data_IF_294998337184
#
_entry.id   IF_294998337184
#
_cell.length_a   1.000
_cell.length_b   1.000
_cell.length_c   1.000
_cell.angle_alpha   90.00
_cell.angle_beta   90.00
_cell.angle_gamma   90.00
#
_symmetry.space_group_name_H-M   'P 1'
#
loop_
_entity.id
_entity.type
_entity.pdbx_description
1 polymer ?
#
# COMPACT_ATOMS: atom_id res chain seq x y z
N UNK A 1 8.67 23.07 18.73
CA UNK A 1 7.43 24.03 20.04
C UNK A 1 6.19 23.46 19.91
N UNK A 2 5.97 23.06 21.51
CA UNK A 2 4.70 22.15 21.44
C UNK A 2 3.66 23.04 22.44
N UNK A 3 2.48 23.13 22.71
CA UNK A 3 1.52 23.70 22.98
C UNK A 3 0.32 23.02 23.82
N UNK A 4 -0.19 23.38 25.09
CA UNK A 4 -0.76 22.36 25.52
C UNK A 4 -2.45 23.58 25.92
N UNK A 5 -3.00 23.33 25.41
CA UNK A 5 -4.38 23.67 25.65
C UNK A 5 -5.73 22.92 26.10
N UNK A 6 -7.03 23.44 26.83
CA UNK A 6 -8.11 22.66 26.59
C UNK A 6 -8.77 23.09 25.16
N UNK A 7 -9.37 22.08 24.83
CA UNK A 7 -10.05 22.00 23.29
C UNK A 7 -10.92 22.89 23.53
N UNK A 8 -11.07 24.12 23.11
CA UNK A 8 -12.14 25.02 22.94
C UNK A 8 -13.42 24.72 22.53
N UNK A 9 -13.08 23.59 20.96
CA UNK A 9 -14.16 23.06 20.41
C UNK A 9 -13.81 21.31 20.24
N UNK A 10 -14.90 21.06 20.20
CA UNK A 10 -15.13 19.36 19.31
C UNK A 10 -14.84 18.72 18.50
N UNK A 11 -14.11 20.17 17.76
CA UNK A 11 -13.98 20.24 16.03
C UNK A 11 -12.37 19.40 15.82
N UNK A 12 -11.87 19.63 16.76
CA UNK A 12 -9.92 18.89 16.28
C UNK A 12 -10.67 17.34 16.41
N UNK A 13 -9.84 16.47 15.55
CA UNK A 13 -8.77 15.41 15.46
C UNK A 13 -7.49 15.07 15.91
N UNK A 14 -7.23 13.83 16.82
CA UNK A 14 -5.96 13.88 17.44
C UNK A 14 -5.03 13.03 15.55
N UNK A 15 -4.22 13.74 15.71
CA UNK A 15 -3.61 13.86 14.26
C UNK A 15 -2.66 12.23 14.51
N UNK A 16 -2.80 11.61 15.16
CA UNK A 16 -1.95 10.35 15.38
C UNK A 16 -3.06 8.93 15.20
N UNK A 17 -4.06 9.41 16.34
CA UNK A 17 -4.84 7.90 16.29
C UNK A 17 -6.22 8.52 15.63
N UNK A 18 -6.70 9.49 15.00
CA UNK A 18 -7.70 9.81 14.61
C UNK A 18 -9.05 10.14 15.13
N UNK A 19 -9.26 9.94 16.42
CA UNK A 19 -10.25 10.14 17.33
C UNK A 19 -10.49 11.30 17.17
N UNK A 20 -11.76 12.20 17.65
CA UNK A 20 -11.70 12.79 17.65
C UNK A 20 -11.49 13.80 19.38
N UNK A 21 -10.98 14.63 19.48
CA UNK A 21 -10.93 15.40 20.64
C UNK A 21 -12.10 16.39 20.89
N UNK A 22 -12.53 16.01 22.88
CA UNK A 22 -13.94 16.62 22.75
C UNK A 22 -13.69 18.28 23.21
N UNK A 23 -14.97 18.82 23.37
CA UNK A 23 -14.48 19.82 24.23
C UNK A 23 -13.79 19.82 25.03
N UNK A 24 -12.90 21.00 25.58
CA UNK A 24 -12.75 20.95 27.25
C UNK A 24 -11.70 19.45 27.81
N UNK A 25 -11.52 18.88 26.91
CA UNK A 25 -10.20 17.82 26.67
C UNK A 25 -8.95 18.26 26.31
N UNK A 26 -8.03 18.17 27.44
CA UNK A 26 -6.95 18.57 27.33
C UNK A 26 -5.38 17.80 25.66
N UNK A 27 -5.15 18.45 25.12
CA UNK A 27 -4.71 18.49 23.89
C UNK A 27 -3.39 19.14 22.95
N UNK A 28 -2.68 18.33 22.85
CA UNK A 28 -1.10 18.99 22.58
C UNK A 28 -1.17 19.35 21.38
N UNK A 29 -0.34 20.60 20.80
CA UNK A 29 -0.19 21.32 19.71
C UNK A 29 1.14 20.84 18.79
N UNK A 30 1.47 20.72 18.01
CA UNK A 30 2.68 20.20 17.78
C UNK A 30 3.08 20.99 16.19
N UNK A 31 3.86 21.95 16.05
CA UNK A 31 4.14 22.15 14.52
C UNK A 31 5.00 21.83 13.86
N UNK A 32 4.55 21.08 13.21
CA UNK A 32 4.95 20.20 11.82
C UNK A 32 5.32 21.49 10.38
N UNK A 33 6.24 20.96 9.90
CA UNK A 33 6.75 21.41 8.41
C UNK A 33 6.30 20.40 7.50
N UNK A 34 5.49 20.89 6.74
CA UNK A 34 4.38 20.42 5.78
C UNK A 34 4.69 20.89 4.45
N UNK A 35 5.23 20.50 3.61
CA UNK A 35 5.75 21.26 2.06
C UNK A 35 6.17 22.24 2.16
N UNK A 36 7.48 22.88 3.26
CA UNK A 36 7.53 23.96 3.67
C UNK A 36 7.16 25.20 4.08
N UNK A 37 5.73 24.52 4.65
CA UNK A 37 4.69 25.46 5.68
C UNK A 37 4.66 24.60 6.72
N UNK A 38 4.84 25.76 8.01
CA UNK A 38 5.00 25.41 8.66
C UNK A 38 2.43 24.90 9.75
N UNK A 39 2.67 23.52 9.96
CA UNK A 39 1.19 23.35 10.17
C UNK A 39 1.18 23.40 11.82
N UNK A 40 0.10 23.29 12.21
CA UNK A 40 -0.28 22.96 13.78
C UNK A 40 -1.03 21.55 13.52
N UNK A 41 -0.56 20.66 14.26
CA UNK A 41 -1.31 19.40 14.40
C UNK A 41 -1.49 19.50 15.78
N UNK A 42 -2.82 18.87 15.88
CA UNK A 42 -3.34 18.88 17.26
C UNK A 42 -3.06 17.04 17.57
N UNK A 43 -2.94 16.84 18.84
CA UNK A 43 -3.12 15.54 19.51
C UNK A 43 -3.74 14.69 20.90
N UNK A 44 -4.41 14.37 21.27
CA UNK A 44 -4.73 13.89 22.70
C UNK A 44 -3.33 12.83 23.18
N UNK A 45 -3.35 14.10 24.27
CA UNK A 45 -2.32 13.55 25.14
C UNK A 45 -2.19 12.12 25.01
N UNK A 46 -2.81 10.71 25.13
CA UNK A 46 -2.14 9.84 24.60
C UNK A 46 -1.69 9.47 23.16
N UNK A 47 -2.74 10.20 22.80
CA UNK A 47 -2.13 10.11 21.15
C UNK A 47 -0.76 10.65 20.72
N UNK A 48 -0.33 11.66 21.65
CA UNK A 48 0.86 12.10 21.59
C UNK A 48 1.69 11.35 22.34
N UNK A 49 2.06 10.71 23.18
CA UNK A 49 2.64 9.67 23.96
C UNK A 49 2.82 8.50 22.81
N UNK A 50 1.62 7.68 22.44
CA UNK A 50 1.57 6.41 21.47
C UNK A 50 2.70 6.88 20.47
N UNK A 51 2.46 7.67 19.72
CA UNK A 51 2.88 8.60 18.69
C UNK A 51 4.74 8.60 19.17
N UNK A 52 5.09 8.91 20.28
CA UNK A 52 6.68 9.14 20.46
C UNK A 52 7.21 7.57 20.45
N UNK A 53 6.52 6.71 21.48
CA UNK A 53 6.74 5.71 21.65
C UNK A 53 7.05 4.89 20.18
N UNK A 54 6.19 4.77 18.64
CA UNK A 54 6.35 4.50 18.11
C UNK A 54 7.34 4.90 17.30
N UNK A 55 7.72 5.92 16.99
CA UNK A 55 8.87 6.78 16.58
C UNK A 55 10.27 6.72 17.16
N UNK A 56 10.54 6.17 18.83
CA UNK A 56 11.41 5.35 19.13
C UNK A 56 11.37 4.24 18.84
N UNK A 57 10.34 3.31 18.53
CA UNK A 57 10.56 1.60 17.75
C UNK A 57 10.93 2.20 15.61
N UNK A 58 10.53 2.98 15.19
CA UNK A 58 11.22 3.40 14.40
C UNK A 58 12.55 4.12 13.67
N UNK A 59 12.60 4.09 14.52
CA UNK A 59 14.45 5.26 14.39
C UNK A 59 15.04 5.40 16.25
N UNK A 60 16.47 5.11 15.51
CA UNK A 60 17.51 5.38 17.24
C UNK A 60 17.37 6.62 17.19
N UNK A 61 16.87 7.65 15.85
CA UNK A 61 17.26 9.12 16.70
C UNK A 61 15.35 9.44 17.54
N UNK A 62 15.56 8.78 18.48
CA UNK A 62 14.58 9.27 19.17
C UNK A 62 15.14 10.80 19.23
N UNK A 63 14.27 11.87 18.98
CA UNK A 63 14.49 13.83 19.70
C UNK A 63 14.63 13.17 21.11
N UNK A 64 15.65 13.21 21.74
CA UNK A 64 16.12 13.08 23.14
C UNK A 64 15.12 14.41 24.10
N UNK A 65 13.92 13.34 25.03
CA UNK A 65 13.35 14.68 25.58
C UNK A 65 13.83 14.92 26.54
N UNK A 66 14.97 15.30 26.89
CA UNK A 66 15.90 15.87 27.51
C UNK A 66 16.85 17.07 26.58
N UNK A 67 17.16 16.67 25.30
CA UNK A 67 16.23 18.27 24.61
C UNK A 67 15.43 19.18 24.44
N UNK A 68 14.12 18.16 25.06
CA UNK A 68 13.55 19.01 25.20
C UNK A 68 13.20 19.83 26.51
N UNK A 69 13.88 20.85 26.38
CA UNK A 69 13.97 22.00 27.45
C UNK A 69 12.66 22.11 27.42
N UNK A 70 11.60 21.31 28.26
CA UNK A 70 10.31 21.87 28.77
C UNK A 70 10.73 23.63 29.21
N UNK A 71 11.38 24.47 28.38
CA UNK A 71 10.91 26.16 28.34
C UNK A 71 9.61 25.70 28.09
N UNK A 72 9.33 26.73 29.27
CA UNK A 72 7.26 27.05 29.73
C UNK A 72 6.70 26.53 28.60
N UNK A 73 6.35 25.71 28.13
CA UNK A 73 5.31 25.37 26.91
C UNK A 73 4.00 26.42 27.33
N UNK A 74 3.66 26.81 26.16
CA UNK A 74 2.75 27.83 26.03
C UNK A 74 1.46 27.16 26.51
N UNK A 75 0.74 28.01 27.32
CA UNK A 75 -0.34 27.12 28.39
C UNK A 75 -0.66 25.81 29.11
N UNK A 76 0.65 25.47 29.49
CA UNK A 76 1.16 24.45 30.93
C UNK A 76 0.67 25.46 32.31
N UNK A 77 1.14 26.19 32.64
CA UNK A 77 0.77 27.11 33.48
C UNK A 77 -0.66 27.52 33.77
N UNK A 78 -1.30 27.10 32.65
CA UNK A 78 -3.18 26.85 32.77
C UNK A 78 -3.56 26.12 32.99
N UNK A 79 -3.21 24.56 33.20
CA UNK A 79 -3.80 23.37 33.46
C UNK A 79 -3.57 22.99 34.89
N UNK A 80 -4.88 22.01 34.35
CA UNK A 80 -5.79 22.22 36.29
C UNK A 80 -4.75 21.52 36.52
N UNK A 81 -4.48 21.24 38.03
CA UNK A 81 -3.40 20.69 38.99
C UNK A 81 -2.99 19.17 38.55
N UNK A 82 -4.60 18.42 38.49
CA UNK A 82 -4.23 17.15 37.95
C UNK A 82 -3.88 17.17 36.65
N UNK A 83 -4.35 17.60 35.81
CA UNK A 83 -4.04 17.17 34.37
C UNK A 83 -2.21 17.87 34.05
N UNK A 84 -1.89 18.43 34.71
CA UNK A 84 -0.07 18.30 35.23
C UNK A 84 0.38 17.77 35.83
N UNK A 85 -0.33 17.01 36.91
CA UNK A 85 0.54 15.98 37.43
C UNK A 85 0.05 14.57 36.21
N UNK A 86 -0.73 14.38 35.39
CA UNK A 86 -1.07 13.11 34.31
C UNK A 86 0.13 13.60 33.43
N UNK A 87 0.26 14.44 32.89
CA UNK A 87 1.20 15.20 31.79
C UNK A 87 2.48 14.91 32.41
N UNK A 88 3.22 15.13 33.46
CA UNK A 88 4.05 14.83 34.29
C UNK A 88 4.26 13.35 34.36
N UNK A 89 3.48 12.60 34.79
CA UNK A 89 3.55 11.46 35.34
C UNK A 89 4.35 10.53 33.50
N UNK A 90 3.07 10.68 32.91
CA UNK A 90 3.22 10.61 31.22
C UNK A 90 4.99 10.80 30.24
N UNK A 91 5.84 12.19 31.05
CA UNK A 91 6.49 11.65 31.08
C UNK A 91 7.44 11.18 31.26
N UNK A 92 7.79 10.66 32.62
CA UNK A 92 8.33 9.81 33.41
C UNK A 92 8.31 8.63 33.10
N UNK A 93 7.42 8.26 32.71
CA UNK A 93 6.68 6.78 32.35
C UNK A 93 7.38 6.63 30.38
N UNK A 94 7.58 8.04 29.67
CA UNK A 94 8.35 7.88 28.43
C UNK A 94 9.59 7.46 28.64
N UNK A 95 9.98 7.86 29.82
CA UNK A 95 11.74 8.05 30.00
C UNK A 95 12.15 6.55 30.27
N UNK A 96 11.37 6.13 30.91
CA UNK A 96 11.41 4.40 31.68
C UNK A 96 11.04 3.51 31.24
N UNK A 97 12.37 2.69 30.90
CA UNK A 97 12.94 1.13 29.64
C UNK A 97 11.84 0.42 30.78
N UNK A 98 11.34 0.22 31.73
CA UNK A 98 10.36 -1.37 31.92
C UNK A 98 9.17 -1.06 31.51
N UNK A 99 8.83 0.52 31.45
CA UNK A 99 7.23 0.61 30.89
C UNK A 99 7.02 0.44 29.75
N UNK A 100 8.30 0.90 29.02
CA UNK A 100 8.88 0.80 27.75
C UNK A 100 8.62 -0.32 27.12
N UNK A 101 9.59 -1.29 27.57
CA UNK A 101 9.37 -2.59 27.16
C UNK A 101 7.55 -3.84 27.47
N UNK A 102 6.80 -2.80 28.59
CA UNK A 102 5.83 -3.74 28.82
C UNK A 102 4.93 -2.83 27.53
N UNK A 103 5.02 -1.38 27.19
CA UNK A 103 3.82 -0.63 26.70
C UNK A 103 4.48 -1.73 25.02
N UNK A 104 5.42 -1.84 24.53
CA UNK A 104 5.84 -3.08 23.56
C UNK A 104 5.68 -3.99 23.40
N UNK A 105 5.31 -4.87 24.30
CA UNK A 105 5.05 -6.38 24.75
C UNK A 105 3.34 -6.02 24.22
N UNK A 106 2.61 -5.19 25.03
CA UNK A 106 1.49 -5.41 24.39
C UNK A 106 0.87 -4.97 23.23
N UNK A 107 1.38 -3.89 22.59
CA UNK A 107 1.15 -3.78 21.03
C UNK A 107 1.77 -4.98 20.35
N UNK A 108 2.55 -5.51 20.53
CA UNK A 108 2.72 -7.05 19.80
C UNK A 108 1.62 -8.16 20.09
N UNK A 109 0.90 -7.98 21.37
CA UNK A 109 -0.12 -9.14 21.68
C UNK A 109 -1.25 -8.16 20.98
N UNK A 110 -1.50 -7.22 20.88
CA UNK A 110 -2.71 -6.62 20.40
C UNK A 110 -2.85 -7.03 18.90
N UNK A 111 -1.42 -6.78 18.56
CA UNK A 111 -1.49 -7.00 16.81
C UNK A 111 -1.21 -8.84 16.37
N UNK A 112 -0.84 -9.20 17.23
CA UNK A 112 -0.93 -10.50 17.38
C UNK A 112 -2.57 -11.11 17.38
N UNK A 113 -3.62 -10.29 18.21
CA UNK A 113 -4.51 -10.83 17.93
C UNK A 113 -5.76 -10.38 16.82
N UNK A 114 -5.21 -9.19 16.63
CA UNK A 114 -5.88 -8.66 15.61
C UNK A 114 -5.67 -9.64 14.10
N UNK A 115 -4.20 -10.00 13.95
CA UNK A 115 -4.15 -10.74 12.84
C UNK A 115 -4.98 -12.41 13.17
N UNK A 116 -4.77 -12.81 14.51
CA UNK A 116 -5.65 -14.10 14.69
C UNK A 116 -7.33 -13.95 14.43
N UNK A 117 -7.80 -12.67 14.46
CA UNK A 117 -9.34 -12.57 14.46
C UNK A 117 -9.37 -12.55 13.19
N UNK A 118 -8.91 -12.21 12.18
CA UNK A 118 -8.96 -11.75 10.34
C UNK A 118 -8.90 -12.70 10.12
N UNK A 119 -8.11 -13.89 10.16
CA UNK A 119 -7.80 -14.97 10.15
C UNK A 119 -9.05 -15.85 10.30
N UNK A 120 -9.55 -15.89 10.76
CA UNK A 120 -11.13 -16.62 11.75
C UNK A 120 -12.33 -15.89 10.53
N UNK A 121 -12.04 -15.26 10.01
CA UNK A 121 -13.48 -14.13 9.30
C UNK A 121 -13.20 -15.11 7.50
N UNK A 122 -12.33 -15.21 7.52
CA UNK A 122 -12.30 -15.64 6.03
C UNK A 122 -12.50 -17.23 6.48
N UNK A 123 -13.02 -17.90 6.86
CA UNK A 123 -13.23 -19.20 7.24
C UNK A 123 -14.31 -19.96 7.23
N UNK A 124 -15.32 -18.84 6.90
CA UNK A 124 -17.04 -19.46 7.34
C UNK A 124 -17.66 -19.22 5.69
N UNK A 125 -16.51 -18.86 4.84
CA UNK A 125 -17.83 -18.86 3.56
C UNK A 125 -18.25 -20.08 2.02
N UNK A 126 -17.63 -20.68 2.53
CA UNK A 126 -17.53 -22.00 1.66
C UNK A 126 -18.10 -23.51 2.32
N UNK A 127 -19.71 -22.85 1.97
CA UNK A 127 -20.49 -24.58 1.81
C UNK A 127 -21.82 -24.27 1.03
N UNK A 128 -21.86 -24.58 0.12
CA UNK A 128 -23.77 -25.62 -0.70
C UNK A 128 -23.46 -25.83 -1.54
N UNK A 129 -23.14 -26.84 -2.13
CA UNK A 129 -24.41 -27.00 -3.72
C UNK A 129 -23.77 -27.50 -4.25
N UNK A 130 -24.05 -28.71 -4.91
CA UNK A 130 -23.54 -30.16 -5.87
C UNK A 130 -24.54 -30.25 -6.13
N UNK A 131 -24.74 -30.09 -7.57
CA UNK A 131 -26.08 -30.92 -8.52
C UNK A 131 -25.74 -30.99 -9.52
N UNK A 132 -25.66 -32.14 -10.29
CA UNK A 132 -24.60 -32.67 -11.61
C UNK A 132 -25.92 -32.69 -12.89
N UNK A 133 -25.17 -32.24 -13.81
CA UNK A 133 -26.01 -32.74 -15.33
C UNK A 133 -24.79 -32.90 -16.31
N UNK A 134 -24.52 -33.90 -16.77
CA UNK A 134 -23.52 -34.07 -18.24
C UNK A 134 -24.38 -33.98 -19.98
N UNK A 135 -23.57 -32.81 -20.18
CA UNK A 135 -22.82 -33.40 -22.03
C UNK A 135 -23.51 -33.33 -22.94
N UNK A 136 -23.31 -32.86 -24.26
CA UNK A 136 -21.46 -33.12 -24.81
C UNK A 136 -20.61 -32.72 -25.28
N UNK A 137 -19.27 -31.90 -25.30
CA UNK A 137 -18.56 -31.50 -26.59
C UNK A 137 -18.75 -30.21 -27.22
N UNK A 138 -17.54 -29.14 -26.97
CA UNK A 138 -16.51 -29.02 -28.14
C UNK A 138 -14.96 -29.05 -27.08
N UNK A 139 -14.07 -29.38 -27.38
CA UNK A 139 -12.96 -29.16 -26.96
C UNK A 139 -12.07 -27.95 -26.91
N UNK A 140 -12.36 -27.32 -26.05
CA UNK A 140 -11.18 -25.98 -25.74
C UNK A 140 -10.29 -25.99 -24.49
N UNK A 141 -9.14 -26.37 -24.54
CA UNK A 141 -8.54 -26.66 -23.71
C UNK A 141 -8.14 -25.96 -21.77
N UNK A 142 -9.16 -26.05 -21.02
CA UNK A 142 -9.24 -24.86 -19.95
C UNK A 142 -7.88 -25.02 -19.65
N UNK A 143 -7.50 -23.03 -19.72
CA UNK A 143 -6.43 -22.62 -18.95
C UNK A 143 -6.93 -22.29 -17.81
N UNK A 144 -6.56 -22.98 -17.19
CA UNK A 144 -6.30 -22.96 -15.36
C UNK A 144 -6.11 -22.08 -14.72
N UNK A 145 -6.88 -20.81 -13.55
CA UNK A 145 -6.70 -20.13 -13.54
C UNK A 145 -5.96 -20.25 -12.52
N UNK A 146 -3.95 -19.33 -12.30
CA UNK A 146 -3.47 -19.63 -11.31
C UNK A 146 -2.65 -20.72 -11.10
N UNK A 147 -1.63 -21.16 -11.43
CA UNK A 147 -0.10 -21.67 -11.39
C UNK A 147 0.86 -20.73 -11.35
N UNK A 148 1.33 -19.81 -10.75
CA UNK A 148 2.33 -19.09 -10.37
C UNK A 148 3.27 -20.27 -11.10
N UNK A 149 3.96 -19.61 -12.28
CA UNK A 149 5.11 -20.20 -12.73
C UNK A 149 6.11 -20.18 -12.26
N UNK A 150 6.85 -21.39 -11.35
CA UNK A 150 8.02 -22.01 -10.56
C UNK A 150 9.16 -21.95 -11.40
N UNK A 151 10.38 -21.09 -11.38
CA UNK A 151 11.91 -21.49 -12.28
C UNK A 151 11.76 -22.69 -11.90
N UNK A 152 12.32 -23.64 -12.50
CA UNK A 152 13.10 -25.16 -12.72
C UNK A 152 14.43 -24.88 -11.76
N UNK A 153 14.95 -25.77 -11.31
CA UNK A 153 15.86 -24.99 -10.15
C UNK A 153 17.56 -25.42 -10.65
N UNK A 154 17.38 -25.77 -12.03
CA UNK A 154 18.80 -25.90 -13.04
C UNK A 154 18.21 -26.05 -14.42
N UNK A 155 19.02 -25.18 -15.36
CA UNK A 155 18.70 -25.44 -16.06
C UNK A 155 19.86 -25.30 -17.19
N UNK A 156 20.89 -26.01 -17.52
CA UNK A 156 22.16 -25.70 -18.36
C UNK A 156 22.32 -25.62 -19.84
N UNK A 157 22.42 -24.78 -20.57
CA UNK A 157 22.18 -24.75 -21.78
C UNK A 157 23.75 -24.62 -22.30
N UNK A 158 24.10 -25.26 -23.56
CA UNK A 158 25.80 -25.23 -23.70
C UNK A 158 25.78 -26.03 -25.74
N UNK A 159 26.85 -26.41 -25.82
CA UNK A 159 26.86 -26.11 -27.16
C UNK A 159 27.12 -25.19 -28.26
N UNK A 160 27.58 -25.78 -29.83
CA UNK A 160 27.43 -24.70 -30.76
C UNK A 160 25.73 -23.58 -30.96
N UNK A 161 26.11 -22.41 -30.39
CA UNK A 161 24.94 -21.34 -30.83
C UNK A 161 24.48 -21.60 -29.52
N UNK A 162 24.75 -22.00 -28.35
CA UNK A 162 23.84 -21.90 -26.60
C UNK A 162 23.86 -20.11 -26.75
N UNK A 163 24.99 -19.44 -26.86
CA UNK A 163 23.96 -17.98 -26.34
C UNK A 163 22.95 -17.81 -26.65
N UNK A 164 22.70 -17.32 -28.20
CA UNK A 164 21.66 -17.59 -28.73
C UNK A 164 19.90 -18.62 -27.98
N UNK A 165 20.19 -19.87 -28.04
CA UNK A 165 19.32 -20.38 -27.49
C UNK A 165 18.90 -20.14 -26.08
N UNK A 166 20.39 -19.48 -25.03
CA UNK A 166 20.15 -18.85 -23.79
C UNK A 166 19.42 -18.01 -23.51
N UNK A 167 19.80 -17.33 -24.48
CA UNK A 167 19.27 -15.44 -24.35
C UNK A 167 17.36 -15.40 -24.52
N UNK A 168 17.17 -16.71 -24.91
CA UNK A 168 15.47 -16.81 -25.86
C UNK A 168 15.04 -17.20 -24.56
N UNK A 169 15.62 -18.56 -23.78
CA UNK A 169 15.28 -19.25 -22.83
C UNK A 169 14.66 -18.51 -21.41
N UNK A 170 15.86 -17.41 -21.29
CA UNK A 170 16.35 -16.33 -20.58
C UNK A 170 15.24 -15.35 -20.36
N UNK A 171 14.74 -15.12 -21.33
CA UNK A 171 13.60 -14.17 -21.82
C UNK A 171 12.19 -14.57 -21.78
N UNK A 172 11.91 -15.99 -21.97
CA UNK A 172 11.09 -16.97 -21.83
C UNK A 172 10.54 -17.13 -20.42
N UNK A 173 11.49 -17.44 -19.46
CA UNK A 173 11.15 -17.09 -18.08
C UNK A 173 11.25 -16.10 -17.64
N UNK A 174 11.93 -15.23 -17.92
CA UNK A 174 12.00 -13.41 -17.82
C UNK A 174 10.33 -13.16 -18.00
N UNK A 175 9.42 -12.91 -19.14
CA UNK A 175 8.35 -13.15 -19.04
C UNK A 175 7.25 -13.79 -18.32
N UNK A 176 7.09 -15.05 -18.25
CA UNK A 176 6.41 -16.07 -17.39
C UNK A 176 6.72 -15.49 -16.26
N UNK A 177 7.60 -15.19 -15.45
CA UNK A 177 7.86 -14.21 -14.46
C UNK A 177 7.30 -12.82 -14.61
N UNK A 178 7.09 -12.15 -15.00
CA UNK A 178 5.89 -10.66 -15.91
C UNK A 178 6.89 -9.50 -15.31
N UNK A 179 8.60 -10.38 -16.00
CA UNK A 179 9.51 -9.31 -15.51
C UNK A 179 9.02 -7.73 -16.62
N UNK A 180 9.63 -7.08 -16.12
CA UNK A 180 9.51 -5.45 -17.08
C UNK A 180 10.64 -5.28 -18.37
N UNK A 181 10.56 -6.42 -19.08
CA UNK A 181 11.35 -6.14 -20.55
C UNK A 181 10.31 -5.62 -21.48
N UNK A 182 11.27 -4.81 -22.55
CA UNK A 182 10.48 -4.44 -23.73
C UNK A 182 9.73 -5.13 -24.57
N UNK A 183 8.73 -4.62 -25.23
CA UNK A 183 7.63 -5.64 -25.74
C UNK A 183 8.83 -6.17 -27.66
N UNK A 184 9.66 -5.65 -27.53
CA UNK A 184 10.07 -6.16 -28.90
C UNK A 184 10.91 -7.08 -28.26
N UNK A 185 11.03 -8.10 -29.03
CA UNK A 185 11.62 -9.14 -28.85
C UNK A 185 13.02 -9.26 -29.00
N UNK A 186 13.25 -8.36 -29.82
CA UNK A 186 15.05 -8.57 -30.42
C UNK A 186 15.88 -7.73 -29.39
N UNK A 187 15.36 -6.44 -28.84
CA UNK A 187 15.52 -5.83 -27.88
C UNK A 187 15.56 -6.67 -26.50
N UNK A 188 14.46 -6.94 -25.99
CA UNK A 188 14.34 -8.02 -24.77
C UNK A 188 15.32 -9.59 -24.48
N UNK A 189 15.95 -10.25 -25.67
CA UNK A 189 16.57 -10.99 -26.20
C UNK A 189 18.16 -10.33 -25.76
N UNK A 190 18.21 -8.86 -26.24
CA UNK A 190 19.48 -8.57 -26.03
C UNK A 190 19.91 -8.07 -24.58
N UNK A 191 19.21 -7.74 -23.94
CA UNK A 191 18.98 -7.65 -22.54
C UNK A 191 19.26 -9.09 -21.75
N UNK A 192 18.18 -10.04 -22.02
CA UNK A 192 18.65 -11.47 -21.37
C UNK A 192 19.57 -12.09 -21.53
N UNK A 193 20.75 -11.44 -23.08
CA UNK A 193 21.54 -12.10 -23.44
C UNK A 193 22.80 -11.39 -23.04
N UNK A 194 22.83 -9.99 -22.00
CA UNK A 194 23.51 -9.45 -21.25
C UNK A 194 23.46 -10.36 -20.08
N UNK A 195 22.77 -10.98 -19.59
CA UNK A 195 22.70 -11.43 -17.72
C UNK A 195 23.24 -12.68 -18.25
N UNK A 196 22.73 -13.46 -19.43
CA UNK A 196 23.37 -14.98 -19.67
C UNK A 196 24.66 -15.06 -20.04
N UNK A 197 25.71 -13.61 -20.76
CA UNK A 197 26.83 -13.41 -20.43
C UNK A 197 27.75 -13.32 -19.37
N UNK A 198 26.97 -12.86 -18.44
CA UNK A 198 27.62 -12.82 -17.05
C UNK A 198 28.01 -13.55 -16.23
N UNK A 199 26.72 -14.70 -15.95
CA UNK A 199 26.13 -16.33 -15.71
C UNK A 199 27.24 -16.96 -16.25
N UNK A 200 28.05 -17.00 -17.51
CA UNK A 200 28.56 -17.55 -17.98
C UNK A 200 29.45 -18.72 -17.32
N UNK A 201 29.53 -19.79 -17.52
CA UNK A 201 30.70 -21.17 -17.13
C UNK A 201 31.55 -21.53 -18.50
N UNK A 202 32.40 -21.18 -19.13
CA UNK A 202 32.94 -21.09 -20.41
C UNK A 202 32.04 -21.14 -21.42
N UNK A 203 31.77 -21.94 -22.12
CA UNK A 203 30.75 -22.54 -22.95
C UNK A 203 29.42 -22.85 -22.37
N UNK A 204 29.22 -22.91 -21.26
CA UNK A 204 27.63 -23.34 -20.80
C UNK A 204 27.38 -22.02 -20.27
N UNK A 205 25.72 -22.21 -19.33
CA UNK A 205 25.21 -20.98 -18.48
C UNK A 205 23.90 -21.64 -18.07
N UNK A 206 23.63 -21.75 -16.70
CA UNK A 206 22.61 -21.83 -15.80
C UNK A 206 21.65 -21.00 -16.08
N UNK A 207 20.62 -21.30 -16.79
CA UNK A 207 19.39 -19.87 -17.59
C UNK A 207 18.77 -19.27 -16.75
N UNK A 208 18.38 -20.46 -15.45
CA UNK A 208 17.65 -20.16 -13.92
C UNK A 208 18.26 -19.43 -13.16
N UNK A 209 19.58 -19.25 -13.26
CA UNK A 209 20.55 -18.37 -12.45
C UNK A 209 20.73 -16.64 -13.35
N UNK A 210 20.75 -16.88 -14.48
CA UNK A 210 20.92 -15.97 -15.29
C UNK A 210 19.70 -15.27 -15.41
N UNK A 211 18.30 -16.04 -15.49
CA UNK A 211 16.81 -15.13 -15.40
C UNK A 211 16.91 -14.55 -13.80
N UNK A 212 17.36 -15.43 -12.69
CA UNK A 212 17.51 -14.25 -11.63
C UNK A 212 17.83 -13.02 -11.21
N UNK A 213 19.42 -13.31 -12.20
CA UNK A 213 19.81 -11.57 -12.02
C UNK A 213 19.01 -11.00 -12.19
N UNK A 214 18.53 -11.28 -13.78
CA UNK A 214 17.54 -10.35 -14.76
C UNK A 214 16.33 -9.74 -14.50
N UNK A 215 15.96 -10.56 -13.45
CA UNK A 215 14.50 -10.42 -12.39
C UNK A 215 15.41 -9.16 -11.17
N UNK A 216 15.86 -9.68 -11.34
CA UNK A 216 16.54 -8.77 -9.32
C UNK A 216 17.10 -7.12 -10.51
N UNK A 217 17.26 -7.09 -11.49
CA UNK A 217 17.83 -5.40 -12.38
C UNK A 217 16.94 -4.98 -12.89
N UNK A 218 15.76 -5.80 -13.43
CA UNK A 218 14.75 -5.33 -14.35
C UNK A 218 13.78 -5.20 -13.60
N UNK A 219 13.41 -6.10 -12.84
CA UNK A 219 11.86 -6.20 -11.52
C UNK A 219 10.84 -6.25 -12.41
N UNK A 220 10.30 -6.84 -11.45
CA UNK A 220 8.93 -8.01 -12.09
C UNK A 220 8.03 -6.70 -12.06
N UNK A 221 7.02 -6.73 -12.98
CA UNK A 221 5.79 -6.00 -13.46
C UNK A 221 4.83 -6.55 -11.81
N UNK A 222 4.51 -5.62 -11.06
CA UNK A 222 3.61 -6.23 -10.16
C UNK A 222 2.18 -6.82 -10.67
N UNK A 223 2.21 -7.99 -10.17
CA UNK A 223 1.14 -8.87 -10.10
C UNK A 223 -0.49 -8.19 -10.40
N UNK A 224 -0.53 -6.81 -10.01
CA UNK A 224 -1.84 -6.12 -9.91
C UNK A 224 -2.01 -5.35 -11.00
N UNK A 225 -1.37 -5.81 -12.13
CA UNK A 225 -1.65 -4.95 -13.68
C UNK A 225 -2.26 -6.03 -14.54
N UNK A 226 -2.74 -6.89 -14.15
CA UNK A 226 -3.70 -7.51 -15.11
C UNK A 226 -4.96 -8.34 -14.04
N UNK A 227 -5.57 -7.30 -13.22
CA UNK A 227 -7.21 -8.09 -12.65
C UNK A 227 -8.16 -7.33 -13.90
N UNK A 228 -8.20 -8.91 -14.07
CA UNK A 228 -9.31 -9.30 -15.38
C UNK A 228 -10.57 -8.67 -14.74
N UNK A 229 -11.43 -7.70 -15.10
CA UNK A 229 -12.42 -6.96 -14.54
C UNK A 229 -13.36 -8.22 -14.93
N UNK A 230 -14.07 -7.82 -13.99
CA UNK A 230 -15.30 -9.27 -14.01
C UNK A 230 -16.84 -8.66 -14.99
N UNK A 231 -16.61 -7.59 -14.88
CA UNK A 231 -17.64 -6.93 -15.76
C UNK A 231 -16.97 -5.86 -16.55
N UNK A 232 -17.11 -6.18 -17.91
CA UNK A 232 -16.33 -5.33 -19.33
C UNK A 232 -16.67 -3.86 -18.97
N UNK A 233 -17.78 -3.78 -19.05
CA UNK A 233 -18.61 -2.11 -18.54
C UNK A 233 -17.23 -1.52 -17.96
N UNK A 234 -16.41 -2.10 -16.75
CA UNK A 234 -16.24 -1.36 -15.81
C UNK A 234 -14.35 -1.57 -16.52
N UNK A 235 -13.89 -1.44 -17.02
CA UNK A 235 -12.76 -1.84 -17.93
C UNK A 235 -12.32 -0.15 -17.81
N UNK A 236 -12.88 0.08 -18.59
CA UNK A 236 -12.82 1.84 -19.06
C UNK A 236 -12.44 2.72 -17.77
N UNK A 237 -12.73 2.75 -16.92
CA UNK A 237 -13.23 3.10 -15.26
C UNK A 237 -12.15 2.43 -14.25
N UNK A 238 -11.44 1.43 -14.58
CA UNK A 238 -10.41 0.60 -13.70
C UNK A 238 -9.05 1.15 -14.40
N UNK A 239 -9.24 0.92 -16.04
CA UNK A 239 -7.96 1.56 -16.55
C UNK A 239 -7.47 3.01 -16.13
N UNK A 240 -8.58 4.21 -16.18
CA UNK A 240 -8.13 5.49 -16.05
C UNK A 240 -7.68 6.00 -14.15
N UNK A 241 -8.38 4.92 -13.47
CA UNK A 241 -7.84 4.70 -11.92
C UNK A 241 -6.57 4.34 -11.56
N UNK A 242 -6.27 3.06 -12.87
CA UNK A 242 -4.48 2.91 -12.59
C UNK A 242 -3.62 3.48 -12.62
N UNK A 243 -4.38 4.21 -13.61
CA UNK A 243 -3.08 5.48 -14.65
C UNK A 243 -3.17 6.73 -13.80
N UNK A 244 -4.28 7.19 -13.05
CA UNK A 244 -3.96 7.97 -11.94
C UNK A 244 -3.06 7.37 -10.76
N UNK A 245 -2.99 6.25 -10.66
CA UNK A 245 -2.53 5.46 -9.69
C UNK A 245 -1.03 5.32 -10.07
N UNK A 246 -0.93 5.54 -10.96
CA UNK A 246 0.57 5.59 -11.86
C UNK A 246 1.34 7.25 -11.64
N UNK A 247 0.74 8.10 -12.03
CA UNK A 247 0.93 9.38 -11.14
C UNK A 247 0.98 9.87 -10.42
N UNK A 248 0.24 9.78 -9.77
CA UNK A 248 0.19 9.87 -7.78
C UNK A 248 1.48 9.43 -7.27
N UNK A 249 2.05 8.43 -7.84
CA UNK A 249 3.58 7.78 -7.44
C UNK A 249 4.72 8.08 -7.89
N UNK A 250 4.38 8.79 -8.90
CA UNK A 250 5.24 9.08 -10.27
C UNK A 250 5.72 10.78 -9.54
N UNK A 251 4.65 11.44 -9.08
CA UNK A 251 4.39 13.08 -8.31
C UNK A 251 4.70 12.85 -6.53
N UNK A 252 4.97 11.41 -5.94
CA UNK A 252 5.69 11.59 -4.41
C UNK A 252 4.44 11.27 -3.75
N UNK A 253 3.12 11.13 -4.17
CA UNK A 253 2.09 11.17 -3.49
C UNK A 253 1.66 9.82 -3.39
N UNK A 254 2.48 8.70 -2.79
CA UNK A 254 2.35 7.17 -2.38
C UNK A 254 1.08 7.14 -1.54
N UNK A 255 0.45 7.93 -0.68
CA UNK A 255 -0.91 7.87 -0.19
C UNK A 255 -2.13 7.74 -1.59
N UNK A 256 -2.00 8.67 -2.42
CA UNK A 256 -2.75 9.00 -3.37
C UNK A 256 -3.12 7.92 -4.15
N UNK A 257 -1.40 7.70 -4.64
CA UNK A 257 -1.68 6.30 -5.56
C UNK A 257 -2.37 5.05 -4.84
N UNK A 258 -2.01 5.24 -3.79
CA UNK A 258 -2.61 3.53 -3.08
C UNK A 258 -3.67 3.81 -3.10
N UNK A 259 -4.65 4.70 -2.73
CA UNK A 259 -5.79 5.06 -3.07
C UNK A 259 -6.35 4.73 -4.09
N UNK A 260 -6.07 5.48 -5.23
CA UNK A 260 -6.58 4.89 -6.68
C UNK A 260 -6.25 3.87 -7.18
N UNK A 261 -5.10 2.92 -7.15
CA UNK A 261 -5.30 1.70 -7.06
C UNK A 261 -6.19 0.60 -5.79
N UNK A 262 -6.39 1.11 -4.75
CA UNK A 262 -7.20 -0.35 -4.58
C UNK A 262 -8.81 0.36 -4.50
N UNK A 263 -9.10 1.00 -5.47
CA UNK A 263 -10.21 1.78 -6.09
C UNK A 263 -10.76 0.98 -7.30
N UNK A 264 -9.30 1.19 -8.20
CA UNK A 264 -8.92 0.19 -9.25
C UNK A 264 -9.48 -1.38 -9.13
N UNK A 265 -8.64 -1.44 -8.36
CA UNK A 265 -8.65 -3.30 -7.79
C UNK A 265 -10.26 -3.23 -7.58
N UNK A 266 -10.79 -2.70 -6.60
CA UNK A 266 -12.01 -3.04 -6.15
C UNK A 266 -13.40 -3.36 -6.75
N UNK A 267 -12.85 -1.92 -7.77
CA UNK A 267 -13.75 -1.91 -9.32
C UNK A 267 -14.00 -3.24 -10.26
N UNK A 268 -12.63 -3.55 -10.28
CA UNK A 268 -12.44 -5.06 -10.73
C UNK A 268 -12.99 -6.45 -10.69
N UNK A 269 -13.06 -6.56 -8.89
CA UNK A 269 -13.83 -7.00 -8.40
C UNK A 269 -15.26 -6.78 -8.43
N UNK A 270 -15.89 -6.33 -8.93
CA UNK A 270 -17.45 -6.31 -9.25
C UNK A 270 -18.18 -7.32 -9.78
N UNK A 271 -19.10 -7.67 -9.53
CA UNK A 271 -20.46 -8.55 -10.75
C UNK A 271 -21.08 -7.66 -11.48
N UNK A 272 -21.34 -5.68 -10.77
CA UNK A 272 -22.29 -5.40 -11.63
C UNK A 272 -21.57 -4.04 -12.11
N UNK A 273 -22.29 -3.43 -13.41
CA UNK A 273 -21.76 -2.33 -13.58
C UNK A 273 -21.49 -1.09 -12.63
N UNK A 274 -20.54 -0.52 -12.85
CA UNK A 274 -20.78 1.19 -11.94
C UNK A 274 -21.60 1.95 -12.55
N UNK A 275 -22.86 2.81 -12.68
CA UNK A 275 -23.60 3.94 -12.97
C UNK A 275 -23.05 4.79 -12.43
N UNK A 276 -22.96 4.87 -10.76
CA UNK A 276 -22.85 5.98 -9.82
C UNK A 276 -21.54 5.96 -9.18
N UNK A 277 -20.63 6.64 -8.86
CA UNK A 277 -19.54 6.45 -8.45
C UNK A 277 -20.11 6.78 -6.66
N UNK A 278 -21.20 7.48 -6.36
CA UNK A 278 -21.57 8.16 -5.01
C UNK A 278 -22.55 6.68 -4.44
N UNK A 279 -22.93 5.55 -5.15
CA UNK A 279 -23.40 4.51 -4.63
C UNK A 279 -22.52 3.56 -4.57
N UNK A 280 -21.40 3.90 -4.88
CA UNK A 280 -19.73 2.85 -4.15
C UNK A 280 -19.38 3.46 -2.73
N UNK A 281 -19.62 4.66 -2.75
CA UNK A 281 -18.96 5.33 -1.56
C UNK A 281 -20.06 5.45 -0.40
N UNK A 282 -20.97 5.48 -0.56
CA UNK A 282 -22.47 5.30 0.15
C UNK A 282 -23.88 3.86 -0.43
N UNK A 283 -24.39 3.91 0.82
CA UNK A 283 -25.61 3.06 0.37
C UNK A 283 -24.75 1.48 0.67
N UNK A 284 -26.17 0.66 0.03
CA UNK A 284 -26.14 -0.78 0.12
C UNK A 284 -24.83 -1.37 -0.82
N UNK A 285 -24.42 -0.77 -1.62
CA UNK A 285 -23.37 -1.06 -2.98
C UNK A 285 -22.04 -0.21 -2.34
N UNK A 286 -21.69 -0.38 -1.04
CA UNK A 286 -20.68 0.72 -0.61
C UNK A 286 -19.35 -0.32 -0.73
N UNK A 287 -18.33 0.17 -1.61
CA UNK A 287 -17.38 -0.58 -1.50
C UNK A 287 -16.02 -0.36 -1.14
N UNK A 288 -15.29 -0.85 -0.24
CA UNK A 288 -13.61 -0.68 0.45
C UNK A 288 -13.35 0.04 -0.19
N UNK A 289 -12.83 1.19 -0.05
CA UNK A 289 -11.69 1.66 -0.18
C UNK A 289 -12.12 2.81 -1.52
N UNK A 290 -13.36 2.86 -2.02
CA UNK A 290 -13.78 4.67 -2.58
C UNK A 290 -14.71 5.15 -1.25
N UNK A 291 -13.81 6.35 -1.40
CA UNK A 291 -14.33 7.27 -0.76
C UNK A 291 -15.33 8.60 -1.19
N UNK A 292 -15.48 9.58 -0.79
CA UNK A 292 -16.82 10.57 -1.70
C UNK A 292 -15.85 11.30 -2.93
N UNK A 293 -14.32 11.35 -2.57
CA UNK A 293 -13.40 11.95 -3.67
C UNK A 293 -13.41 11.14 -4.55
N UNK A 294 -13.08 10.11 -4.74
CA UNK A 294 -12.86 9.07 -5.57
C UNK A 294 -14.49 8.60 -6.35
N UNK A 295 -15.30 8.72 -5.68
CA UNK A 295 -16.97 8.32 -6.25
C UNK A 295 -16.76 10.14 -7.12
N UNK A 296 -16.63 11.04 -6.62
CA UNK A 296 -17.28 11.95 -8.09
C UNK A 296 -16.17 11.74 -9.41
N UNK A 297 -14.87 11.30 -8.82
CA UNK A 297 -14.29 10.97 -9.60
C UNK A 297 -14.48 10.20 -10.83
N UNK A 298 -15.33 9.33 -10.35
CA UNK A 298 -15.77 8.04 -11.21
C UNK A 298 -17.32 8.27 -11.58
N UNK A 299 -18.18 9.49 -11.00
CA UNK A 299 -19.08 9.68 -11.43
C UNK A 299 -18.43 11.34 -12.68
N UNK A 300 -18.00 11.45 -12.59
CA UNK A 300 -17.10 12.51 -13.80
C UNK A 300 -17.06 11.79 -14.51
N UNK A 301 -15.85 10.46 -14.55
CA UNK A 301 -15.34 10.04 -15.71
C UNK A 301 -17.05 8.97 -16.24
N UNK A 302 -17.89 8.85 -15.84
CA UNK A 302 -19.23 8.07 -16.55
C UNK A 302 -19.79 9.10 -17.03
N UNK A 303 -19.86 10.58 -16.72
CA UNK A 303 -20.54 11.47 -17.21
C UNK A 303 -19.62 12.68 -18.37
N UNK A 304 -18.29 12.51 -18.68
CA UNK A 304 -18.01 12.65 -19.46
C UNK A 304 -16.45 11.76 -20.20
N UNK A 305 -16.36 11.01 -19.97
CA UNK A 305 -15.65 9.87 -20.40
C UNK A 305 -13.98 10.42 -20.10
N UNK A 306 -13.63 10.75 -19.15
CA UNK A 306 -12.59 11.30 -18.49
C UNK A 306 -12.14 11.87 -17.38
N UNK A 307 -11.17 11.81 -17.15
CA UNK A 307 -11.19 12.43 -15.14
C UNK A 307 -10.45 13.65 -15.44
N UNK A 308 -11.24 14.80 -14.77
CA UNK A 308 -10.35 16.69 -14.70
C UNK A 308 -8.62 15.79 -14.31
N UNK A 309 -8.56 15.44 -12.91
CA UNK A 309 -7.15 15.44 -12.71
C UNK A 309 -6.47 14.16 -13.60
N UNK A 310 -7.03 13.27 -14.27
CA UNK A 310 -6.05 12.82 -15.16
C UNK A 310 -5.64 13.54 -16.74
N UNK A 311 -6.15 14.42 -16.86
CA UNK A 311 -6.21 15.66 -17.91
C UNK A 311 -4.80 16.44 -17.65
N UNK A 312 -5.50 16.67 -16.11
CA UNK A 312 -4.10 17.39 -15.59
C UNK A 312 -2.90 16.91 -15.57
N UNK A 313 -3.14 15.59 -15.08
CA UNK A 313 -1.26 14.51 -15.21
C UNK A 313 -1.15 14.69 -16.36
N UNK A 314 -1.65 14.28 -17.69
CA UNK A 314 -1.08 14.43 -19.15
C UNK A 314 -0.54 15.74 -19.41
N UNK A 315 -0.80 16.84 -19.16
CA UNK A 315 -0.67 17.83 -19.03
C UNK A 315 0.84 18.74 -18.54
N UNK A 316 1.11 17.99 -17.72
CA UNK A 316 2.11 17.89 -17.21
C UNK A 316 3.55 17.07 -17.36
#
# INVERSE_FOLDING_TARGET
>A
MFELEYAKTARSQCSFTKKRIEKDELRVGMMVDFQGQPQKRWYSVDGFFEMQDRKRDESSKVRDFAEFEFSPTQGFDVLLPHDKAHVEQRLVDLHDEEQQAKRKAERAKLAKEKRNAKKKQDNEHDSDGEDDSEGPSSKRAKTEPGSQFKLPDSEIVSGPGWQKEASLKTRDYARQMHAKLPADDKEAAKIALRFVMLARQGESVDVCSATQQLLQEVGIQDAASSAQVLVQANSGLVSALSECAKFARNQGDGFKGTAFKKAADAIAELDFEVTSGSELSKGAKKVAGIGKSIATMIDEYIASGTMSKLEEYRSM
#
